data_IF_923475387449
#
_entry.id   IF_923475387449
#
_cell.length_a   1.000
_cell.length_b   1.000
_cell.length_c   1.000
_cell.angle_alpha   90.00
_cell.angle_beta   90.00
_cell.angle_gamma   90.00
#
_symmetry.space_group_name_H-M   'P 1'
#
loop_
_entity.id
_entity.type
_entity.pdbx_description
1 polymer ?
#
# COMPACT_ATOMS: atom_id res chain seq x y z
N UNK A 1 14.32 1.31 -16.31
CA UNK A 1 15.55 1.29 -15.29
C UNK A 1 15.17 0.28 -13.99
N UNK A 2 15.32 -0.65 -13.88
CA UNK A 2 14.66 -1.75 -13.34
C UNK A 2 15.31 -1.66 -11.48
N UNK A 3 16.21 -0.90 -11.46
CA UNK A 3 16.84 -0.47 -10.35
C UNK A 3 16.12 0.34 -9.03
N UNK A 4 15.82 1.41 -9.74
CA UNK A 4 14.82 2.46 -8.95
C UNK A 4 13.83 2.23 -8.74
N UNK A 5 12.97 1.05 -8.99
CA UNK A 5 11.58 0.61 -8.51
C UNK A 5 11.92 -0.26 -6.96
N UNK A 6 12.85 -1.49 -7.44
CA UNK A 6 13.87 -2.16 -6.65
C UNK A 6 14.33 -1.17 -5.00
N UNK A 7 14.81 -0.04 -5.33
CA UNK A 7 15.68 0.98 -4.29
C UNK A 7 14.17 1.18 -3.42
N UNK A 8 13.12 1.82 -4.26
CA UNK A 8 12.09 2.18 -3.72
C UNK A 8 10.99 1.69 -3.12
N UNK A 9 11.14 0.12 -3.33
CA UNK A 9 10.22 -0.56 -2.84
C UNK A 9 11.50 -0.61 -1.34
N UNK A 10 12.76 -1.54 -1.55
CA UNK A 10 13.85 -1.38 -0.20
C UNK A 10 13.62 -0.40 0.41
N UNK A 11 13.58 0.87 0.52
CA UNK A 11 13.98 1.93 1.10
C UNK A 11 12.00 1.72 2.20
N UNK A 12 11.08 1.89 1.11
CA UNK A 12 9.80 1.83 2.19
C UNK A 12 9.78 0.03 3.32
N UNK A 13 10.23 -0.74 2.68
CA UNK A 13 10.80 -1.95 3.32
C UNK A 13 11.54 -1.66 4.64
N UNK A 14 12.46 -0.36 4.78
CA UNK A 14 13.20 0.01 5.52
C UNK A 14 13.15 1.15 6.54
N UNK A 15 11.97 1.52 6.28
CA UNK A 15 11.03 2.53 6.67
C UNK A 15 11.41 3.14 7.84
N UNK A 16 11.50 1.93 9.12
CA UNK A 16 11.71 1.96 10.44
C UNK A 16 12.61 2.40 10.89
N UNK A 17 13.93 2.68 10.07
CA UNK A 17 15.15 3.43 9.98
C UNK A 17 15.62 4.72 10.14
N UNK A 18 14.70 5.12 8.93
CA UNK A 18 14.58 6.79 8.83
C UNK A 18 13.55 7.54 10.15
N UNK A 19 13.01 6.33 11.18
CA UNK A 19 12.29 7.06 12.02
C UNK A 19 12.29 6.14 13.54
N UNK A 20 13.40 6.65 13.96
CA UNK A 20 13.42 5.55 15.10
C UNK A 20 12.72 5.87 16.51
N UNK A 21 12.45 6.77 16.53
CA UNK A 21 11.34 7.57 17.48
C UNK A 21 9.69 7.12 17.10
N UNK A 22 9.54 6.74 16.23
CA UNK A 22 8.33 6.59 16.00
C UNK A 22 7.73 5.04 16.43
N UNK A 23 6.02 5.12 16.97
CA UNK A 23 5.96 3.74 17.21
C UNK A 23 5.54 3.05 16.09
N UNK A 24 4.84 4.08 15.19
CA UNK A 24 4.03 3.06 13.97
C UNK A 24 4.46 3.85 12.67
N UNK A 25 4.53 3.27 11.75
CA UNK A 25 4.91 4.30 10.00
C UNK A 25 3.68 4.16 8.89
N UNK A 26 2.82 5.11 8.87
CA UNK A 26 2.26 5.49 7.89
C UNK A 26 2.45 5.55 7.05
N UNK A 27 2.28 4.70 5.80
CA UNK A 27 2.92 5.09 4.09
C UNK A 27 2.00 5.63 3.38
N UNK A 28 2.03 6.58 2.81
CA UNK A 28 1.34 7.65 2.04
C UNK A 28 2.18 7.66 0.73
N UNK A 29 1.94 7.24 -0.33
CA UNK A 29 2.18 7.69 -1.77
C UNK A 29 2.37 9.08 -2.35
N UNK A 30 3.57 9.53 -2.70
CA UNK A 30 3.76 10.93 -2.97
C UNK A 30 2.87 11.58 -4.14
N UNK A 31 2.03 10.80 -5.21
CA UNK A 31 0.76 11.17 -5.83
C UNK A 31 -0.73 11.03 -5.19
N UNK A 32 -0.31 10.96 -3.83
CA UNK A 32 -1.47 11.16 -2.71
C UNK A 32 -2.21 12.35 -2.50
N UNK A 33 -3.45 12.53 -2.49
CA UNK A 33 -4.15 14.00 -1.86
C UNK A 33 -5.17 13.38 -1.13
N UNK A 34 -5.00 13.76 0.16
CA UNK A 34 -5.95 13.69 1.23
C UNK A 34 -7.23 14.65 1.28
N UNK A 35 -8.48 13.39 1.21
CA UNK A 35 -9.48 14.61 0.64
C UNK A 35 -10.20 15.22 1.87
N UNK A 36 -9.59 14.77 3.06
CA UNK A 36 -9.96 15.89 4.35
C UNK A 36 -8.49 15.18 5.44
N UNK A 37 -8.75 15.49 6.88
CA UNK A 37 -7.98 15.37 8.29
C UNK A 37 -8.24 13.77 8.57
N UNK A 38 -6.95 13.27 8.76
CA UNK A 38 -7.26 11.75 8.68
C UNK A 38 -7.58 12.03 10.71
N UNK A 39 -8.36 11.22 11.03
CA UNK A 39 -9.02 10.41 11.87
C UNK A 39 -8.32 8.98 12.19
N UNK A 40 -8.03 9.19 13.75
CA UNK A 40 -7.69 7.79 14.20
C UNK A 40 -8.31 6.61 13.52
N UNK A 41 -9.73 6.19 13.35
CA UNK A 41 -10.37 5.23 13.02
C UNK A 41 -10.02 4.62 11.31
N UNK A 42 -9.69 6.10 10.69
CA UNK A 42 -9.36 5.81 9.61
C UNK A 42 -7.51 4.95 9.28
N UNK A 43 -7.01 4.65 10.02
CA UNK A 43 -5.81 4.63 10.31
C UNK A 43 -5.85 2.85 11.18
N UNK A 44 -6.19 3.29 12.62
CA UNK A 44 -6.58 2.52 13.46
C UNK A 44 -8.18 1.73 14.16
N UNK A 45 -8.14 0.57 14.28
CA UNK A 45 -9.34 0.07 14.60
C UNK A 45 -9.62 0.63 16.49
N UNK A 46 -10.91 1.17 16.35
CA UNK A 46 -11.26 2.53 17.61
C UNK A 46 -11.40 1.67 18.60
N UNK A 47 -11.74 0.11 18.62
CA UNK A 47 -11.95 -0.91 19.58
C UNK A 47 -10.66 -1.61 20.42
N UNK A 48 -10.06 -2.14 19.45
CA UNK A 48 -9.08 -2.69 19.71
C UNK A 48 -7.47 -1.67 19.25
N UNK A 49 -7.16 -0.49 19.06
CA UNK A 49 -6.06 0.41 18.77
C UNK A 49 -4.75 0.13 18.01
N UNK A 50 -5.73 -1.59 17.09
CA UNK A 50 -4.56 -1.76 16.27
C UNK A 50 -4.69 -1.48 14.94
N UNK A 51 -3.39 -1.10 13.86
CA UNK A 51 -3.61 -0.77 12.52
C UNK A 51 -4.40 -1.56 11.76
N UNK A 52 -5.09 -0.94 10.73
CA UNK A 52 -6.27 -1.53 9.77
C UNK A 52 -5.51 -2.14 8.75
N UNK A 53 -5.73 -3.27 8.66
CA UNK A 53 -4.73 -4.05 7.64
C UNK A 53 -6.10 -4.81 6.67
N UNK A 54 -6.52 -4.43 5.85
CA UNK A 54 -7.76 -4.61 4.77
C UNK A 54 -6.93 -5.37 4.05
N UNK A 55 -7.43 -6.76 3.66
CA UNK A 55 -7.53 -7.91 2.98
C UNK A 55 -8.73 -7.85 1.99
N UNK A 56 -8.31 -8.50 0.85
CA UNK A 56 -9.25 -8.66 -0.37
C UNK A 56 -8.89 -10.04 -0.59
N UNK A 57 -9.60 -11.58 -1.28
CA UNK A 57 -9.26 -12.19 -1.61
C UNK A 57 -8.55 -11.95 -3.23
N UNK A 58 -7.76 -12.63 -3.87
CA UNK A 58 -7.18 -12.85 -4.89
C UNK A 58 -8.21 -13.35 -5.92
N UNK A 59 -8.96 -12.33 -6.76
CA UNK A 59 -9.30 -12.49 -7.99
C UNK A 59 -8.68 -13.17 -9.57
N UNK A 60 -9.36 -14.63 -9.25
CA UNK A 60 -8.46 -15.36 -10.45
C UNK A 60 -8.14 -14.45 -12.17
N UNK A 61 -6.86 -14.70 -12.46
CA UNK A 61 -6.88 -13.72 -13.67
C UNK A 61 -6.77 -12.35 -13.32
N UNK A 62 -6.62 -11.85 -11.77
CA UNK A 62 -6.41 -10.34 -12.09
C UNK A 62 -5.40 -9.93 -11.74
N UNK A 63 -4.91 -8.36 -12.11
CA UNK A 63 -3.50 -7.78 -12.00
C UNK A 63 -3.08 -7.97 -10.98
N UNK A 64 -3.96 -7.88 -9.99
CA UNK A 64 -2.57 -8.20 -8.81
C UNK A 64 -2.49 -9.84 -8.30
N UNK A 65 -2.73 -10.52 -8.55
CA UNK A 65 -2.66 -12.41 -8.88
C UNK A 65 -1.39 -12.26 -9.64
N UNK A 66 -1.64 -11.77 -11.18
CA UNK A 66 -0.57 -12.40 -12.06
C UNK A 66 0.72 -11.24 -11.81
N UNK A 67 0.78 -9.95 -11.33
CA UNK A 67 2.01 -9.39 -10.69
C UNK A 67 2.74 -9.64 -9.27
N UNK A 68 1.94 -9.45 -8.15
CA UNK A 68 2.68 -9.87 -7.43
C UNK A 68 2.44 -11.20 -6.34
N UNK A 69 1.36 -11.90 -6.48
CA UNK A 69 1.30 -13.36 -5.82
C UNK A 69 2.35 -14.02 -5.51
N UNK A 70 2.98 -14.57 -6.99
CA UNK A 70 4.17 -15.73 -6.81
C UNK A 70 5.58 -15.12 -6.04
N UNK A 71 6.00 -13.64 -6.86
CA UNK A 71 7.08 -13.06 -5.61
C UNK A 71 6.58 -12.78 -4.73
N UNK A 72 5.53 -12.28 -4.01
CA UNK A 72 5.10 -12.26 -2.42
C UNK A 72 5.03 -13.61 -1.69
N UNK A 73 4.32 -14.33 -1.93
CA UNK A 73 4.39 -16.00 -2.03
C UNK A 73 5.80 -16.65 -1.43
N UNK A 74 7.06 -16.35 -2.38
CA UNK A 74 8.14 -16.54 -2.35
C UNK A 74 9.06 -15.58 -1.21
N UNK A 75 8.91 -14.72 -1.44
CA UNK A 75 9.33 -13.46 -0.18
C UNK A 75 8.61 -13.75 1.08
N UNK A 76 8.08 -14.38 1.40
CA UNK A 76 7.30 -14.71 2.48
C UNK A 76 7.51 -16.27 2.87
N UNK A 77 7.89 -16.63 1.53
CA UNK A 77 8.19 -18.82 1.86
C UNK A 77 6.80 -19.21 2.28
N UNK A 78 6.07 -18.82 1.61
CA UNK A 78 4.52 -19.91 1.18
C UNK A 78 5.02 -19.96 -0.14
N UNK A 79 3.64 -21.26 -0.49
CA UNK A 79 3.33 -21.81 -1.68
C UNK A 79 2.23 -20.52 -2.52
N UNK A 80 2.52 -20.25 -3.59
CA UNK A 80 1.49 -19.01 -4.20
C UNK A 80 -0.18 -19.37 -4.12
N UNK A 81 -0.32 -20.64 -4.31
CA UNK A 81 -1.42 -21.30 -3.70
C UNK A 81 -2.49 -21.06 -2.56
N UNK A 82 -1.08 -20.90 -1.85
CA UNK A 82 -1.48 -20.70 -0.12
C UNK A 82 -1.96 -19.15 0.52
N UNK A 83 -1.10 -18.61 -0.80
CA UNK A 83 -1.55 -16.50 -0.49
C UNK A 83 -2.94 -16.54 -1.07
N UNK A 84 -4.03 -16.70 -0.22
CA UNK A 84 -5.51 -16.09 -0.38
C UNK A 84 -5.67 -14.92 -1.12
N UNK A 85 -4.96 -14.21 0.13
CA UNK A 85 -5.35 -12.59 -0.02
C UNK A 85 -4.05 -11.84 -0.39
N UNK A 86 -4.64 -10.89 -1.00
CA UNK A 86 -3.82 -9.27 -1.67
C UNK A 86 -4.10 -8.31 -0.47
N UNK A 87 -3.12 -7.15 0.20
CA UNK A 87 -3.37 -6.95 1.39
C UNK A 87 -2.98 -4.85 0.57
N UNK A 88 -2.78 -5.26 -0.84
CA UNK A 88 -1.90 -3.70 -1.28
C UNK A 88 -4.12 -3.10 -1.64
N UNK A 89 -4.62 -3.01 -0.57
CA UNK A 89 -6.32 -2.69 -0.98
C UNK A 89 -6.59 -1.09 -1.06
N UNK A 90 -5.43 -0.60 -0.43
CA UNK A 90 -5.95 0.66 -0.17
C UNK A 90 -4.64 1.59 -0.08
N UNK A 91 -4.67 2.90 -0.16
CA UNK A 91 -3.36 4.02 0.69
C UNK A 91 -3.91 3.95 2.08
N UNK A 92 -2.60 4.70 3.08
CA UNK A 92 -2.40 4.42 4.00
C UNK A 92 -2.62 3.31 4.84
N UNK A 93 -1.60 2.70 4.47
CA UNK A 93 -1.43 1.25 5.08
C UNK A 93 -0.31 1.68 6.28
N UNK A 94 -0.58 1.25 7.73
CA UNK A 94 0.23 1.57 8.60
C UNK A 94 0.87 0.40 9.40
N UNK A 95 1.94 0.33 9.79
CA UNK A 95 2.58 -0.73 10.65
C UNK A 95 3.79 -0.16 11.96
N UNK A 96 3.43 -0.86 12.86
CA UNK A 96 4.52 -1.34 13.95
C UNK A 96 5.82 -1.02 13.13
N UNK A 97 6.58 0.30 14.08
CA UNK A 97 7.73 0.00 13.81
C UNK A 97 9.02 -1.12 13.41
N UNK A 98 8.71 -1.60 14.59
CA UNK A 98 9.24 -2.82 15.12
C UNK A 98 9.25 -4.44 14.10
N UNK A 99 7.67 -3.56 13.45
CA UNK A 99 7.25 -5.00 12.95
C UNK A 99 8.68 -4.94 11.40
N UNK A 100 8.93 -4.19 10.55
CA UNK A 100 9.99 -3.83 9.47
C UNK A 100 11.36 -4.79 9.66
N UNK A 101 11.90 -4.41 11.13
CA UNK A 101 13.34 -5.36 11.24
C UNK A 101 12.90 -6.89 11.49
N UNK A 102 11.73 -7.56 11.96
CA UNK A 102 10.81 -8.48 12.35
C UNK A 102 11.27 -9.20 10.61
N UNK A 103 10.57 -8.63 10.03
CA UNK A 103 9.86 -9.22 8.09
C UNK A 103 11.32 -8.86 7.99
N UNK A 104 12.52 -8.43 7.86
CA UNK A 104 13.83 -8.29 6.69
C UNK A 104 14.53 -9.30 7.23
N UNK A 105 14.49 -9.40 8.93
CA UNK A 105 15.38 -10.91 9.17
C UNK A 105 14.90 -11.92 9.00
N UNK A 106 13.41 -11.89 8.78
CA UNK A 106 12.90 -13.16 8.29
C UNK A 106 13.13 -13.77 6.89
N UNK A 107 12.42 -12.99 6.19
CA UNK A 107 13.37 -12.54 4.54
C UNK A 107 14.96 -13.03 4.42
N UNK A 108 15.23 -12.19 4.98
CA UNK A 108 16.67 -12.44 5.11
C UNK A 108 17.68 -14.19 5.71
N UNK A 109 16.89 -14.58 6.37
CA UNK A 109 16.93 -15.42 6.95
C UNK A 109 16.61 -17.17 6.00
N UNK A 110 15.04 -16.53 5.06
CA UNK A 110 14.53 -17.44 4.36
C UNK A 110 15.44 -17.71 2.98
N UNK A 111 15.60 -16.58 2.26
CA UNK A 111 16.68 -17.05 1.19
C UNK A 111 18.29 -16.53 1.56
N UNK A 112 18.85 -16.51 2.45
CA UNK A 112 19.82 -17.14 2.93
C UNK A 112 20.73 -15.68 2.67
N UNK A 113 20.41 -14.63 2.56
CA UNK A 113 21.35 -13.58 1.67
C UNK A 113 20.91 -12.05 2.12
N UNK A 114 21.21 -10.82 1.83
CA UNK A 114 20.14 -9.81 2.10
C UNK A 114 19.36 -9.37 1.09
N UNK A 115 18.27 -8.74 1.93
CA UNK A 115 16.87 -8.19 1.09
C UNK A 115 16.90 -7.63 -0.05
N UNK A 116 17.93 -6.85 0.09
CA UNK A 116 18.18 -6.16 -0.90
C UNK A 116 18.58 -6.41 -2.56
N UNK A 117 19.76 -7.28 -2.09
CA UNK A 117 20.03 -8.49 -2.96
C UNK A 117 19.17 -9.18 -3.70
N UNK A 118 18.52 -9.67 -2.52
CA UNK A 118 17.39 -10.87 -3.15
C UNK A 118 15.95 -9.67 -3.97
N UNK A 119 16.11 -8.15 -3.86
CA UNK A 119 15.19 -7.86 -4.44
C UNK A 119 15.30 -6.92 -5.73
N UNK A 120 16.96 -7.07 -6.03
CA UNK A 120 17.77 -6.32 -7.03
C UNK A 120 17.48 -7.69 -8.32
N UNK A 121 17.72 -8.79 -7.58
CA UNK A 121 17.78 -9.79 -8.83
C UNK A 121 16.36 -10.35 -8.83
N UNK A 122 15.57 -10.21 -8.56
CA UNK A 122 13.90 -10.64 -9.04
C UNK A 122 13.37 -9.36 -9.59
N UNK A 123 13.60 -7.81 -9.38
CA UNK A 123 13.75 -6.81 -10.44
C UNK A 123 14.28 -7.23 -12.00
N UNK A 124 15.40 -7.37 -11.62
CA UNK A 124 16.26 -7.83 -12.86
C UNK A 124 15.84 -8.73 -14.04
N UNK A 125 15.20 -9.95 -13.20
CA UNK A 125 14.82 -11.25 -13.84
C UNK A 125 13.14 -11.32 -13.84
N UNK A 126 12.62 -10.38 -13.40
CA UNK A 126 11.02 -10.05 -14.43
C UNK A 126 10.67 -8.38 -14.92
N UNK A 127 10.01 -8.92 -15.65
CA UNK A 127 9.41 -7.82 -16.52
C UNK A 127 8.30 -7.03 -15.49
N UNK A 128 8.39 -5.98 -15.54
CA UNK A 128 7.10 -4.62 -14.49
C UNK A 128 7.32 -4.79 -13.17
N UNK A 129 6.70 -4.16 -12.48
CA UNK A 129 6.65 -4.49 -10.54
C UNK A 129 6.65 -5.45 -10.44
N UNK A 130 7.56 -6.87 -10.25
CA UNK A 130 7.43 -7.37 -9.33
C UNK A 130 6.77 -7.78 -8.19
N UNK A 131 7.14 -6.81 -7.37
CA UNK A 131 6.87 -6.85 -6.02
C UNK A 131 5.90 -5.75 -5.47
N UNK A 132 5.00 -5.84 -4.18
CA UNK A 132 4.95 -4.42 -3.88
C UNK A 132 5.13 -4.87 -2.07
N UNK A 133 6.09 -3.77 -1.19
CA UNK A 133 6.13 -3.70 -0.02
C UNK A 133 4.77 -3.95 0.82
N UNK A 134 3.59 -3.54 0.14
CA UNK A 134 2.35 -3.89 1.25
C UNK A 134 1.63 -5.06 1.25
N UNK A 135 2.19 -5.62 0.00
CA UNK A 135 1.76 -6.60 -0.76
C UNK A 135 2.51 -7.90 0.36
N UNK A 136 4.22 -7.82 0.53
CA UNK A 136 5.01 -8.26 1.31
C UNK A 136 5.07 -7.88 3.27
N UNK A 137 4.83 -7.14 3.43
CA UNK A 137 4.41 -7.03 4.39
C UNK A 137 2.91 -7.45 5.53
N UNK A 138 1.74 -7.33 4.25
CA UNK A 138 0.62 -7.80 4.82
C UNK A 138 0.90 -9.32 4.85
N UNK A 139 1.13 -9.95 3.58
CA UNK A 139 1.29 -11.36 3.68
C UNK A 139 2.31 -12.16 4.73
N UNK A 140 3.35 -11.35 5.29
CA UNK A 140 4.08 -12.05 6.50
C UNK A 140 4.11 -11.38 7.74
N UNK A 141 2.52 -10.37 7.67
CA UNK A 141 2.02 -10.27 9.00
C UNK A 141 0.66 -11.42 9.18
N UNK A 142 -0.13 -11.75 8.19
CA UNK A 142 -1.17 -12.55 8.14
C UNK A 142 -0.42 -14.32 8.06
N UNK A 143 0.40 -14.72 7.47
CA UNK A 143 0.99 -15.83 7.54
C UNK A 143 2.16 -16.62 8.27
N UNK A 144 2.88 -15.42 8.21
CA UNK A 144 3.91 -15.60 9.09
C UNK A 144 4.14 -15.10 10.82
N UNK A 145 3.70 -14.15 11.18
CA UNK A 145 3.72 -13.82 12.35
C UNK A 145 3.55 -12.16 12.90
N UNK A 146 2.60 -12.15 13.27
CA UNK A 146 2.37 -10.63 13.57
C UNK A 146 1.02 -10.25 13.82
N UNK A 147 -0.15 -11.52 13.17
CA UNK A 147 -1.33 -11.31 12.82
C UNK A 147 -2.10 -10.62 13.96
N UNK A 148 -1.75 -11.05 14.99
CA UNK A 148 -2.38 -10.41 16.48
C UNK A 148 -2.20 -8.94 16.31
N UNK A 149 -0.94 -8.29 16.14
CA UNK A 149 -1.01 -6.94 16.13
C UNK A 149 -1.81 -6.02 15.41
N UNK A 150 -2.41 -6.48 14.37
CA UNK A 150 -3.13 -5.91 13.41
C UNK A 150 -4.60 -6.01 13.41
N UNK A 151 -5.69 -5.41 13.15
CA UNK A 151 -6.87 -5.50 12.93
C UNK A 151 -7.53 -5.44 11.31
N UNK A 152 -7.95 -6.64 11.04
CA UNK A 152 -8.26 -7.53 9.54
C UNK A 152 -9.38 -7.30 9.54
N UNK A 153 -10.49 -5.52 8.15
CA UNK A 153 -11.47 -6.17 8.29
C UNK A 153 -11.53 -7.00 6.81
N UNK A 154 -12.51 -7.36 6.50
CA UNK A 154 -12.81 -8.32 5.19
C UNK A 154 -13.73 -6.68 4.07
N UNK A 155 -12.52 -6.81 3.38
CA UNK A 155 -12.98 -5.47 2.42
C UNK A 155 -13.78 -6.35 1.04
N UNK A 156 -14.73 -6.06 0.50
CA UNK A 156 -14.72 -6.84 -1.06
C UNK A 156 -14.34 -5.95 -2.27
N UNK A 157 -13.60 -6.19 -3.06
CA UNK A 157 -13.32 -5.82 -4.05
C UNK A 157 -13.80 -4.30 -4.67
N UNK A 158 -15.21 -4.47 -4.18
CA UNK A 158 -15.97 -3.18 -4.89
C UNK A 158 -16.06 -1.99 -4.02
N UNK A 159 -15.54 -2.53 -3.14
CA UNK A 159 -15.35 -1.50 -1.35
C UNK A 159 -14.67 -0.14 -1.67
N UNK A 160 -15.52 1.23 -1.70
CA UNK A 160 -14.43 2.09 -1.33
C UNK A 160 -13.79 2.19 -0.60
N UNK A 161 -12.61 2.32 -0.80
CA UNK A 161 -11.33 2.64 0.67
C UNK A 161 -11.93 3.50 1.26
N UNK A 162 -12.33 3.52 2.78
CA UNK A 162 -12.28 4.04 3.64
C UNK A 162 -11.07 4.86 4.07
N UNK A 163 -10.18 4.95 3.31
CA UNK A 163 -9.05 6.00 3.66
C UNK A 163 -9.26 7.49 2.82
N UNK A 164 -9.14 8.35 3.73
CA UNK A 164 -9.98 9.37 2.86
C UNK A 164 -8.88 10.44 1.88
N UNK A 165 -8.61 9.12 1.25
CA UNK A 165 -7.47 10.03 0.00
C UNK A 165 -7.66 9.74 -1.68
N UNK A 166 -7.28 10.50 -2.45
CA UNK A 166 -7.03 10.25 -4.18
C UNK A 166 -5.94 9.61 -4.04
N UNK A 167 -5.70 9.04 -5.19
CA UNK A 167 -4.30 8.69 -5.42
C UNK A 167 -4.01 8.60 -6.92
N UNK A 168 -3.44 9.04 -7.48
CA UNK A 168 -3.04 8.77 -9.27
C UNK A 168 -1.96 8.01 -9.48
N UNK A 169 -1.99 7.14 -10.01
CA UNK A 169 -0.39 6.72 -10.77
C UNK A 169 -0.19 7.32 -11.39
N UNK A 170 1.34 8.04 -10.63
CA UNK A 170 1.87 8.84 -11.86
C UNK A 170 2.39 9.05 -13.34
N UNK A 171 1.95 7.44 -14.07
CA UNK A 171 1.84 7.17 -15.06
C UNK A 171 1.33 7.63 -16.63
N UNK A 172 0.37 9.04 -16.40
CA UNK A 172 -0.80 9.27 -16.63
C UNK A 172 -1.09 11.31 -16.61
N UNK A 173 0.02 11.24 -15.96
CA UNK A 173 -0.01 13.22 -15.65
C UNK A 173 -1.88 13.33 -15.00
N UNK A 174 -1.73 14.55 -14.65
CA UNK A 174 -3.28 14.98 -13.84
C UNK A 174 -3.90 15.12 -15.56
N UNK A 175 -5.36 14.13 -15.60
CA UNK A 175 -6.34 14.30 -16.42
C UNK A 175 -7.72 15.50 -15.95
N UNK A 176 -7.97 15.79 -16.95
CA UNK A 176 -8.92 16.88 -16.49
C UNK A 176 -9.87 16.78 -15.20
N UNK A 177 -10.71 15.12 -15.26
CA UNK A 177 -11.48 14.65 -14.40
C UNK A 177 -10.67 15.11 -12.84
N UNK A 178 -9.47 14.25 -12.56
CA UNK A 178 -9.01 14.95 -11.34
C UNK A 178 -8.24 15.99 -11.17
N UNK A 179 -8.00 16.86 -12.39
CA UNK A 179 -7.72 18.31 -12.27
C UNK A 179 -9.21 18.84 -11.65
N UNK A 180 -10.03 18.58 -12.11
CA UNK A 180 -11.54 19.22 -11.37
C UNK A 180 -11.75 18.73 -9.65
N UNK A 181 -11.70 17.30 -10.03
CA UNK A 181 -11.55 16.83 -8.66
C UNK A 181 -10.63 17.67 -7.08
N UNK A 182 -9.47 17.52 -7.73
CA UNK A 182 -8.61 18.09 -6.72
C UNK A 182 -8.76 19.99 -6.80
N UNK A 183 -9.43 20.52 -8.00
CA UNK A 183 -9.41 22.18 -7.59
C UNK A 183 -10.40 22.27 -5.99
N UNK A 184 -11.42 21.12 -6.54
CA UNK A 184 -12.80 20.95 -5.26
C UNK A 184 -12.56 21.04 -4.15
N UNK A 185 -11.41 19.98 -3.83
CA UNK A 185 -10.93 19.50 -2.88
C UNK A 185 -10.25 20.52 -2.19
N UNK A 186 -9.03 21.46 -3.01
CA UNK A 186 -8.73 22.76 -2.42
C UNK A 186 -8.93 23.80 -1.74
N UNK A 187 -10.41 23.93 -2.65
CA UNK A 187 -11.46 25.06 -2.85
C UNK A 187 -12.50 24.37 -1.31
N UNK A 188 -12.50 23.04 -0.98
CA UNK A 188 -12.73 22.74 0.31
C UNK A 188 -14.62 22.43 0.24
N UNK A 189 -14.80 22.36 -1.19
CA UNK A 189 -15.77 21.95 -1.70
C UNK A 189 -16.24 20.81 -1.63
N UNK A 190 -17.60 20.10 -0.79
CA UNK A 190 -17.71 18.87 -0.35
C UNK A 190 -17.85 17.85 -1.52
N UNK A 191 -18.18 17.96 -2.53
CA UNK A 191 -18.54 16.65 -3.90
C UNK A 191 -18.11 17.98 -5.21
N UNK A 192 -17.86 17.17 -6.31
CA UNK A 192 -17.43 17.74 -7.34
C UNK A 192 -18.86 18.31 -7.83
N UNK A 193 -19.98 17.84 -7.52
CA UNK A 193 -21.25 19.02 -8.29
C UNK A 193 -21.80 19.72 -7.58
N UNK A 194 -21.35 20.75 -6.84
CA UNK A 194 -21.27 21.75 -5.97
C UNK A 194 -19.96 22.76 -7.05
N UNK A 195 -18.99 22.27 -7.70
CA UNK A 195 -18.18 22.75 -8.47
C UNK A 195 -18.53 23.22 -9.41
N UNK A 196 -19.40 23.23 -10.11
CA UNK A 196 -20.19 23.80 -11.70
C UNK A 196 -20.96 25.08 -11.17
N UNK A 197 -21.28 25.33 -10.20
CA UNK A 197 -21.95 26.65 -10.15
C UNK A 197 -21.34 28.15 -10.05
N UNK A 198 -19.51 27.86 -10.19
CA UNK A 198 -18.69 29.08 -9.92
C UNK A 198 -18.18 29.43 -11.33
N UNK A 199 -18.33 28.99 -12.21
CA UNK A 199 -17.34 29.68 -13.36
C UNK A 199 -18.27 29.92 -14.51
N UNK A 200 -18.66 31.71 -13.94
CA UNK A 200 -19.37 32.68 -14.66
C UNK A 200 -18.91 32.31 -16.02
N UNK A 201 -20.36 32.45 -16.60
CA UNK A 201 -19.75 32.74 -18.17
C UNK A 201 -19.03 33.79 -18.06
N UNK A 202 -17.87 33.53 -18.85
CA UNK A 202 -17.22 34.08 -20.02
C UNK A 202 -17.47 34.99 -21.01
N UNK A 203 -18.46 35.73 -21.54
CA UNK A 203 -18.58 35.96 -22.43
C UNK A 203 -17.45 36.66 -23.93
#
# INVERSE_FOLDING_TARGET
MPHADAAQIFDKLCADLYVPAARFVLHIDSDTVLTRPLAFSDVFDPRTRKPLMPRVRYAPGSEAELRWRAVTADLVGIEAEDLEFQFMTRQGLCYPRAFYGTFRRAAERLHGRPLSEWLVDRFASTKGHPASEFEALGAFAYYRGGRDQFAWPAVTQNAASSFPALQKLSWGGLDTTLRLVLECVIAGASTPGNCETGLGKVS
#
